data_IF_809826197351
#
_entry.id   IF_809826197351
#
_cell.length_a   1.000
_cell.length_b   1.000
_cell.length_c   1.000
_cell.angle_alpha   90.00
_cell.angle_beta   90.00
_cell.angle_gamma   90.00
#
_symmetry.space_group_name_H-M   'P 1'
#
loop_
_entity.id
_entity.type
_entity.pdbx_description
1 polymer ?
#
# COMPACT_ATOMS: atom_id res chain seq x y z
N UNK A 1 -8.15 -1.86 -33.56
CA UNK A 1 -6.16 -1.19 -33.24
C UNK A 1 -6.57 -0.95 -31.88
N UNK A 2 -6.49 -2.32 -30.45
CA UNK A 2 -6.66 -1.69 -29.47
C UNK A 2 -5.40 -0.36 -28.69
N UNK A 3 -5.79 0.63 -28.76
CA UNK A 3 -5.15 1.71 -28.06
C UNK A 3 -3.98 1.41 -26.82
N UNK A 4 -2.64 1.32 -27.03
CA UNK A 4 -1.62 1.44 -26.70
C UNK A 4 -1.86 1.93 -25.05
N UNK A 5 -2.26 0.92 -24.19
CA UNK A 5 -2.37 1.98 -22.60
C UNK A 5 -0.63 2.39 -22.46
N UNK A 6 -0.76 3.83 -21.95
CA UNK A 6 -0.17 4.56 -21.43
C UNK A 6 0.18 4.46 -20.26
N UNK A 7 1.31 3.90 -19.25
CA UNK A 7 1.48 4.05 -18.09
C UNK A 7 1.42 5.37 -16.99
N UNK A 8 1.13 5.20 -15.91
CA UNK A 8 1.42 6.72 -15.43
C UNK A 8 2.93 6.85 -14.63
N UNK A 9 3.59 5.97 -14.76
CA UNK A 9 5.07 5.58 -14.25
C UNK A 9 5.92 5.75 -15.73
N UNK A 10 6.85 6.73 -15.56
CA UNK A 10 7.48 6.48 -17.16
C UNK A 10 8.54 5.29 -17.27
N UNK A 11 8.64 4.63 -18.21
CA UNK A 11 9.53 3.22 -18.56
C UNK A 11 8.80 2.03 -18.08
N UNK A 12 7.75 2.08 -17.38
CA UNK A 12 6.53 0.89 -17.33
C UNK A 12 6.14 0.55 -18.51
N UNK A 13 5.69 -1.34 -18.16
CA UNK A 13 4.72 -1.30 -19.18
C UNK A 13 3.27 -1.30 -18.44
N UNK A 14 2.19 -1.13 -19.40
CA UNK A 14 0.87 -0.82 -18.42
C UNK A 14 -0.24 -1.68 -19.70
N UNK A 15 -1.08 -2.14 -18.12
CA UNK A 15 -2.22 -3.14 -19.21
C UNK A 15 -2.89 -3.27 -18.21
N UNK A 16 -4.17 -4.00 -18.41
CA UNK A 16 -5.10 -4.71 -17.73
C UNK A 16 -4.99 -5.97 -17.67
N UNK A 17 -5.14 -6.54 -16.05
CA UNK A 17 -5.54 -8.23 -16.31
C UNK A 17 -6.50 -8.39 -15.65
N UNK A 18 -7.33 -9.66 -16.00
CA UNK A 18 -8.09 -10.27 -15.39
C UNK A 18 -8.42 -10.55 -14.11
N UNK A 19 -8.80 -9.96 -12.77
CA UNK A 19 -9.00 -10.57 -11.12
C UNK A 19 -10.38 -11.11 -10.93
N UNK A 20 -10.66 -12.21 -11.57
CA UNK A 20 -11.78 -12.90 -10.82
C UNK A 20 -12.61 -12.19 -11.90
N UNK A 21 -12.58 -11.65 -13.14
CA UNK A 21 -14.25 -10.66 -13.56
C UNK A 21 -13.57 -9.27 -13.29
N UNK A 22 -12.88 -9.02 -12.33
CA UNK A 22 -12.33 -6.99 -12.00
C UNK A 22 -11.24 -6.37 -13.20
N UNK A 23 -11.30 -5.57 -14.52
CA UNK A 23 -10.21 -5.85 -15.23
C UNK A 23 -9.72 -4.70 -14.58
N UNK A 24 -8.85 -5.29 -13.73
CA UNK A 24 -7.64 -4.58 -13.31
C UNK A 24 -6.67 -4.40 -13.60
N UNK A 25 -5.92 -2.71 -13.52
CA UNK A 25 -5.07 -1.65 -14.18
C UNK A 25 -3.52 -2.71 -13.26
N UNK A 26 -2.88 -2.35 -13.96
CA UNK A 26 -1.02 -2.52 -13.79
C UNK A 26 -0.13 -1.98 -14.48
N UNK A 27 1.36 -1.68 -13.73
CA UNK A 27 1.92 -1.23 -14.45
C UNK A 27 3.39 -2.34 -13.99
N UNK A 28 3.94 -2.23 -15.10
CA UNK A 28 5.15 -3.56 -14.55
C UNK A 28 6.24 -3.01 -14.87
N UNK A 29 7.84 -3.17 -14.62
CA UNK A 29 8.91 -3.03 -14.95
C UNK A 29 9.96 -3.72 -14.32
N UNK A 30 10.93 -3.65 -14.68
CA UNK A 30 11.96 -4.77 -13.94
C UNK A 30 12.14 -6.29 -14.14
N UNK A 31 12.90 -6.82 -13.58
CA UNK A 31 13.60 -8.11 -13.10
C UNK A 31 14.41 -8.51 -12.08
N UNK A 32 14.01 -10.26 -11.60
CA UNK A 32 14.02 -10.49 -10.05
C UNK A 32 12.86 -10.33 -9.63
N UNK A 33 13.26 -10.39 -8.04
CA UNK A 33 12.44 -10.89 -7.07
C UNK A 33 11.21 -9.69 -7.14
N UNK A 34 10.07 -10.28 -7.11
CA UNK A 34 8.55 -9.57 -7.18
C UNK A 34 8.45 -8.64 -6.47
N UNK A 35 8.55 -7.61 -6.63
CA UNK A 35 7.89 -6.40 -5.37
C UNK A 35 6.33 -5.72 -5.93
N UNK A 36 5.28 -5.46 -4.69
CA UNK A 36 3.97 -5.46 -5.48
C UNK A 36 3.94 -4.38 -4.39
N UNK A 37 3.94 -2.80 -5.02
CA UNK A 37 2.77 -1.82 -4.85
C UNK A 37 1.85 -1.33 -4.42
N UNK A 38 0.83 -1.19 -2.96
CA UNK A 38 -0.70 -0.80 -3.28
C UNK A 38 -0.35 0.32 -2.59
N UNK A 39 -0.99 1.62 -3.48
CA UNK A 39 -1.30 2.72 -3.03
C UNK A 39 -2.64 3.02 -2.02
N UNK A 40 -2.26 4.48 -1.52
CA UNK A 40 -3.28 4.90 -0.82
C UNK A 40 -4.60 5.20 -1.15
N UNK A 41 -5.52 5.24 -0.40
CA UNK A 41 -6.79 5.63 -0.66
C UNK A 41 -6.83 6.77 -2.02
N UNK A 42 -8.04 6.88 -2.73
CA UNK A 42 -7.75 7.91 -3.70
C UNK A 42 -7.07 7.69 -4.11
N UNK A 43 -6.03 7.29 -4.66
CA UNK A 43 -5.05 7.34 -5.71
C UNK A 43 -4.76 5.78 -6.53
N UNK A 44 -3.38 6.09 -7.48
CA UNK A 44 -3.22 4.89 -8.39
C UNK A 44 -1.76 4.53 -8.31
N UNK A 45 -1.42 3.76 -9.28
CA UNK A 45 -0.17 3.80 -9.83
C UNK A 45 0.69 4.95 -9.98
N UNK A 46 0.26 5.97 -10.33
CA UNK A 46 1.58 7.48 -9.91
C UNK A 46 1.73 7.86 -8.06
N UNK A 47 0.79 7.17 -7.30
CA UNK A 47 1.65 7.89 -6.12
C UNK A 47 2.75 6.84 -5.94
N UNK A 48 2.82 5.95 -6.50
CA UNK A 48 4.80 4.86 -6.38
C UNK A 48 5.58 5.64 -7.65
N UNK A 49 5.52 6.89 -8.26
CA UNK A 49 6.53 7.33 -9.72
C UNK A 49 7.59 7.72 -9.07
N UNK A 50 8.20 7.92 -7.84
CA UNK A 50 9.43 8.64 -6.77
C UNK A 50 9.96 6.52 -6.46
N UNK A 51 9.01 5.39 -5.76
CA UNK A 51 9.74 4.47 -5.69
C UNK A 51 10.10 3.00 -6.46
N UNK A 52 8.61 3.51 -7.30
CA UNK A 52 9.22 2.41 -8.43
C UNK A 52 10.08 2.18 -9.47
N UNK A 53 10.61 3.24 -9.97
CA UNK A 53 11.23 3.05 -10.87
C UNK A 53 12.98 2.57 -10.27
N UNK A 54 12.91 3.62 -8.83
CA UNK A 54 13.97 3.17 -7.81
C UNK A 54 14.63 1.46 -7.85
N UNK A 55 13.30 1.07 -6.58
CA UNK A 55 13.37 -0.57 -6.95
C UNK A 55 13.42 -1.56 -8.08
N UNK A 56 13.01 -0.80 -9.48
CA UNK A 56 13.22 -1.69 -10.40
C UNK A 56 14.59 -1.28 -10.44
N UNK A 57 15.62 -0.18 -10.51
CA UNK A 57 16.62 0.25 -11.04
C UNK A 57 17.63 -0.71 -9.94
N UNK A 58 17.13 -1.28 -8.55
CA UNK A 58 17.69 -2.16 -7.69
C UNK A 58 17.55 -3.07 -7.80
N UNK A 59 17.12 -4.07 -8.96
CA UNK A 59 16.91 -5.32 -9.19
C UNK A 59 15.88 -6.19 -8.85
N UNK A 60 14.31 -5.18 -9.09
CA UNK A 60 13.25 -5.95 -8.28
C UNK A 60 12.65 -6.08 -9.51
N UNK A 61 11.41 -6.60 -9.75
CA UNK A 61 10.19 -7.13 -10.26
C UNK A 61 9.50 -6.23 -10.15
N UNK A 62 9.32 -5.36 -10.58
CA UNK A 62 7.86 -3.99 -9.50
C UNK A 62 6.79 -4.51 -10.23
N UNK A 63 5.43 -4.65 -9.88
CA UNK A 63 4.26 -4.64 -10.07
C UNK A 63 3.42 -3.02 -9.62
N UNK A 64 2.93 -2.50 -9.65
CA UNK A 64 1.87 -1.45 -9.07
C UNK A 64 0.20 -1.39 -9.88
N UNK A 65 -0.28 -2.74 -9.49
CA UNK A 65 -1.75 -2.37 -9.55
C UNK A 65 -2.28 -1.57 -9.11
N UNK A 66 -3.69 -0.80 -9.66
CA UNK A 66 -4.87 -0.37 -8.85
C UNK A 66 -5.75 -0.62 -8.12
N UNK A 67 -6.49 -0.89 -7.17
CA UNK A 67 -7.44 -1.41 -6.72
C UNK A 67 -8.83 -0.95 -7.21
N UNK A 68 -10.04 -1.66 -7.36
CA UNK A 68 -11.23 -1.23 -7.50
C UNK A 68 -11.78 0.28 -7.79
N UNK A 69 -12.36 0.87 -8.10
CA UNK A 69 -12.66 2.14 -8.15
C UNK A 69 -11.89 3.20 -7.64
N UNK A 70 -10.51 2.76 -8.30
CA UNK A 70 -9.12 3.70 -8.16
C UNK A 70 -8.82 4.29 -9.61
N UNK A 71 -8.42 5.36 -10.00
CA UNK A 71 -8.10 5.46 -11.08
C UNK A 71 -8.12 4.90 -12.31
N UNK A 72 -7.57 3.77 -13.19
CA UNK A 72 -8.16 3.48 -14.30
C UNK A 72 -8.61 1.70 -14.21
N UNK A 73 -8.63 1.43 -12.45
CA UNK A 73 -9.47 0.05 -12.67
C UNK A 73 -10.59 0.54 -12.07
N UNK A 74 -11.98 0.22 -12.82
CA UNK A 74 -13.53 0.22 -12.54
C UNK A 74 -13.99 0.20 -11.30
N UNK A 75 -15.18 0.59 -11.13
CA UNK A 75 -15.49 1.00 -9.57
C UNK A 75 -16.26 -0.71 -9.68
N UNK A 76 -17.10 -1.27 -8.87
CA UNK A 76 -17.73 -2.59 -9.07
C UNK A 76 -19.05 -2.30 -7.64
N UNK A 77 -20.27 -2.26 -8.09
CA UNK A 77 -21.20 -2.68 -7.29
C UNK A 77 -21.24 -3.21 -5.78
N UNK A 78 -21.32 -2.35 -5.02
CA UNK A 78 -21.55 -2.65 -3.26
C UNK A 78 -20.66 -1.52 -2.47
N UNK A 79 -20.05 -1.48 -1.16
CA UNK A 79 -19.71 -1.13 -0.32
C UNK A 79 -17.93 -1.30 -1.54
N UNK A 80 -16.97 -0.42 -0.81
CA UNK A 80 -15.54 -0.72 -0.90
C UNK A 80 -15.52 -1.02 1.25
N UNK A 81 -14.29 -2.09 1.47
CA UNK A 81 -13.64 -2.78 2.18
C UNK A 81 -12.77 -2.77 1.87
N UNK A 82 -11.64 -2.74 2.99
CA UNK A 82 -10.28 -3.23 3.04
C UNK A 82 -9.97 -5.29 2.95
N UNK A 83 -11.67 -5.52 3.03
CA UNK A 83 -11.27 -7.02 3.36
C UNK A 83 -11.34 -7.19 1.91
N UNK A 84 -12.51 -6.93 0.87
CA UNK A 84 -13.00 -7.00 -0.22
C UNK A 84 -11.68 -6.99 -1.13
N UNK A 85 -10.61 -5.60 -0.87
CA UNK A 85 -9.76 -4.93 -1.44
C UNK A 85 -8.25 -6.50 -1.17
N UNK A 86 -8.31 -6.58 0.01
CA UNK A 86 -7.62 -8.06 0.38
C UNK A 86 -7.61 -8.99 -0.26
N UNK A 87 -8.70 -9.49 -0.77
CA UNK A 87 -9.21 -10.56 -1.97
C UNK A 87 -9.09 -10.66 -2.72
N UNK A 88 -9.35 -9.50 -3.65
CA UNK A 88 -9.14 -8.69 -5.06
C UNK A 88 -6.95 -9.00 -5.31
N UNK A 89 -6.35 -8.58 -4.43
CA UNK A 89 -5.33 -8.25 -4.31
C UNK A 89 -4.50 -10.13 -4.20
N UNK A 90 -5.26 -10.81 -3.74
CA UNK A 90 -4.73 -11.73 -3.20
C UNK A 90 -4.87 -12.68 -5.00
N UNK A 91 -6.54 -12.38 -5.71
CA UNK A 91 -6.57 -12.82 -6.90
C UNK A 91 -5.46 -12.24 -7.89
N UNK A 92 -5.49 -11.15 -7.56
CA UNK A 92 -3.53 -10.34 -8.44
C UNK A 92 -2.69 -11.49 -8.33
N UNK A 93 -2.63 -11.33 -6.89
CA UNK A 93 -0.88 -12.42 -6.98
C UNK A 93 -0.98 -13.92 -7.36
N UNK A 94 -1.88 -14.30 -7.47
CA UNK A 94 -2.38 -15.91 -8.11
C UNK A 94 -2.44 -15.46 -9.26
N UNK A 95 -2.76 -14.57 -10.43
CA UNK A 95 -3.22 -14.23 -11.46
C UNK A 95 -2.05 -13.79 -12.22
N UNK A 96 -1.43 -13.27 -11.86
CA UNK A 96 -0.14 -13.24 -12.22
C UNK A 96 1.34 -13.08 -11.69
N UNK A 97 1.21 -13.96 -10.45
CA UNK A 97 2.62 -14.55 -9.71
C UNK A 97 2.68 -15.82 -9.54
N UNK A 98 1.19 -16.79 -9.54
CA UNK A 98 1.11 -18.38 -9.20
C UNK A 98 1.24 -17.92 -7.94
N UNK A 99 1.71 -19.38 -7.45
CA UNK A 99 1.62 -19.89 -5.95
C UNK A 99 3.44 -18.84 -5.27
N UNK A 100 3.76 -18.28 -6.51
CA UNK A 100 5.31 -17.55 -5.83
C UNK A 100 4.93 -15.70 -4.48
N UNK A 101 5.74 -16.19 -3.90
CA UNK A 101 5.52 -15.17 -2.92
C UNK A 101 6.24 -13.93 -3.43
N UNK A 102 5.65 -12.77 -3.33
CA UNK A 102 5.87 -11.66 -3.23
C UNK A 102 6.70 -10.51 -1.69
N UNK A 103 7.47 -9.40 -2.30
CA UNK A 103 7.17 -8.57 -1.54
C UNK A 103 6.52 -7.56 -1.55
N UNK A 104 5.19 -7.47 -0.54
CA UNK A 104 4.32 -6.43 -0.33
C UNK A 104 5.00 -5.02 0.27
N UNK A 105 4.44 -3.75 -0.55
CA UNK A 105 4.82 -2.26 0.05
C UNK A 105 3.32 -1.94 -0.04
N UNK A 106 2.94 -1.22 0.76
CA UNK A 106 1.52 -0.73 1.08
C UNK A 106 1.56 0.86 1.51
N UNK A 107 1.14 1.49 1.35
CA UNK A 107 1.11 2.93 2.18
C UNK A 107 -0.35 3.16 2.25
N UNK A 108 -0.27 3.55 3.64
CA UNK A 108 -2.13 4.43 3.88
C UNK A 108 -3.00 3.28 3.82
N UNK A 109 -4.07 2.88 3.07
CA UNK A 109 -5.44 2.36 2.63
C UNK A 109 -4.20 0.92 2.42
N UNK A 110 -3.83 1.00 1.24
CA UNK A 110 -2.56 -0.01 0.47
C UNK A 110 -2.13 -0.63 1.64
N UNK A 111 -1.31 0.16 2.95
CA UNK A 111 -0.72 -0.58 4.19
C UNK A 111 -1.53 -1.77 4.72
N UNK A 112 -2.87 -1.06 4.87
CA UNK A 112 -3.82 -1.83 5.52
C UNK A 112 -4.01 -3.55 4.87
N UNK A 113 -4.52 -3.48 3.87
CA UNK A 113 -4.91 -4.34 2.74
C UNK A 113 -3.09 -5.07 2.37
N UNK A 114 -2.39 -4.97 2.37
CA UNK A 114 -1.11 -5.41 3.01
C UNK A 114 -0.95 -6.42 4.14
N UNK A 115 -1.55 -5.77 4.90
CA UNK A 115 -1.54 -6.56 6.01
C UNK A 115 -2.53 -7.31 6.46
N UNK A 116 -3.42 -7.63 5.73
CA UNK A 116 -4.63 -8.68 5.51
C UNK A 116 -4.01 -9.55 4.54
N UNK A 117 -3.47 -9.22 3.62
CA UNK A 117 -2.75 -10.36 2.31
C UNK A 117 -2.18 -11.34 3.17
N UNK A 118 -1.08 -10.64 3.91
CA UNK A 118 -0.15 -11.59 4.63
C UNK A 118 -0.89 -12.24 5.93
N UNK A 119 -1.86 -11.98 6.48
CA UNK A 119 -2.54 -12.38 7.61
C UNK A 119 -3.35 -14.13 7.05
N UNK A 120 -4.17 -13.58 5.26
CA UNK A 120 -4.67 -14.81 5.05
C UNK A 120 -4.09 -15.59 4.29
N UNK A 121 -2.79 -14.98 3.79
CA UNK A 121 -2.23 -15.81 2.47
C UNK A 121 -0.67 -15.40 2.86
N UNK A 122 -0.17 -15.69 4.25
CA UNK A 122 1.30 -15.82 4.43
C UNK A 122 2.41 -16.31 3.32
N UNK A 123 2.02 -17.72 2.81
CA UNK A 123 2.50 -17.33 1.85
C UNK A 123 3.30 -17.01 0.70
N UNK A 124 2.26 -16.38 0.47
CA UNK A 124 2.50 -14.97 -0.87
C UNK A 124 3.29 -14.12 -0.53
N UNK A 125 3.62 -13.65 0.75
CA UNK A 125 4.05 -12.61 1.46
C UNK A 125 5.92 -12.71 1.90
N UNK A 126 6.42 -12.31 1.18
CA UNK A 126 7.90 -12.59 1.51
C UNK A 126 8.72 -11.65 2.38
N UNK A 127 8.30 -10.43 1.99
CA UNK A 127 8.16 -9.49 3.24
C UNK A 127 7.43 -8.32 2.99
N UNK A 128 7.15 -7.59 3.72
CA UNK A 128 6.08 -6.58 4.36
C UNK A 128 6.39 -5.34 4.77
N UNK A 129 6.16 -3.89 3.89
CA UNK A 129 6.23 -2.94 3.88
C UNK A 129 4.94 -2.24 4.74
N UNK A 130 4.76 -1.97 5.58
CA UNK A 130 3.59 -1.15 6.13
C UNK A 130 4.13 0.78 6.04
N UNK A 131 3.68 1.63 5.43
CA UNK A 131 4.20 3.16 5.22
C UNK A 131 2.51 4.00 5.81
N UNK A 132 2.30 4.45 7.21
CA UNK A 132 1.31 4.71 7.62
C UNK A 132 0.25 4.29 7.75
N UNK A 133 0.60 3.10 8.56
CA UNK A 133 -0.42 2.12 8.53
C UNK A 133 -1.14 2.42 10.03
N UNK A 134 -2.43 1.83 9.08
CA UNK A 134 -2.91 2.17 10.97
C UNK A 134 -3.91 0.84 10.58
N UNK A 135 -4.81 0.06 11.90
CA UNK A 135 -5.14 -0.75 11.93
C UNK A 135 -6.61 -0.84 12.87
N UNK A 136 -6.90 0.75 13.54
CA UNK A 136 -8.20 1.13 14.55
C UNK A 136 -8.50 2.57 14.13
N UNK A 137 -9.35 2.83 14.23
CA UNK A 137 -9.68 3.98 14.21
C UNK A 137 -9.43 5.02 15.26
N UNK A 138 -8.71 4.29 16.77
CA UNK A 138 -8.57 4.92 17.83
C UNK A 138 -6.93 5.56 17.31
N UNK A 139 -6.50 4.99 16.02
CA UNK A 139 -5.02 5.27 15.79
C UNK A 139 -5.03 6.85 15.54
N UNK A 140 -5.80 7.25 14.91
CA UNK A 140 -5.45 8.77 14.74
C UNK A 140 -5.56 9.70 15.46
N UNK A 141 -4.20 10.33 14.96
CA UNK A 141 -3.59 11.65 15.94
C UNK A 141 -4.56 13.01 15.87
N UNK A 142 -4.96 13.14 17.26
CA UNK A 142 -5.64 14.67 17.45
C UNK A 142 -5.51 15.88 16.72
N UNK A 143 -6.00 16.56 16.25
CA UNK A 143 -5.49 17.67 15.66
C UNK A 143 -4.90 17.83 13.89
N UNK A 144 -4.51 16.31 13.56
CA UNK A 144 -4.44 16.37 12.23
C UNK A 144 -5.33 15.74 11.63
N UNK A 145 -6.10 16.19 11.16
CA UNK A 145 -7.52 16.07 10.74
C UNK A 145 -7.79 15.72 9.89
N UNK A 146 -7.54 13.85 9.34
CA UNK A 146 -7.72 13.98 7.72
C UNK A 146 -8.91 14.01 7.29
N UNK A 147 -9.96 13.36 8.21
CA UNK A 147 -10.99 13.56 8.01
C UNK A 147 -12.06 14.97 7.31
N UNK A 148 -11.26 15.55 8.48
CA UNK A 148 -12.02 17.05 7.76
C UNK A 148 -11.48 17.37 6.76
N UNK A 149 -10.30 17.43 6.46
CA UNK A 149 -9.63 17.60 4.88
C UNK A 149 -10.23 16.79 4.26
N UNK A 150 -10.55 15.70 4.24
CA UNK A 150 -11.05 14.38 3.29
C UNK A 150 -12.43 15.38 3.05
N UNK A 151 -13.59 16.00 3.76
CA UNK A 151 -15.11 16.34 3.50
C UNK A 151 -14.71 17.69 3.43
N UNK A 152 -13.19 18.84 2.72
CA UNK A 152 -13.36 19.65 2.28
C UNK A 152 -13.66 19.52 0.88
N UNK A 153 -14.38 20.75 0.21
CA UNK A 153 -14.47 21.03 -1.03
C UNK A 153 -13.21 20.83 -1.72
N UNK A 154 -12.07 21.85 -1.20
CA UNK A 154 -10.97 21.50 -1.91
C UNK A 154 -10.26 20.34 -1.93
N UNK A 155 -10.50 18.98 -1.26
CA UNK A 155 -9.93 18.10 -1.74
C UNK A 155 -10.67 17.43 -2.27
N UNK A 156 -11.96 17.27 -2.23
CA UNK A 156 -12.70 16.92 -3.40
C UNK A 156 -11.94 17.30 -4.97
N UNK A 157 -12.17 18.46 -4.74
CA UNK A 157 -11.38 18.90 -6.42
C UNK A 157 -9.92 18.61 -6.68
N UNK A 158 -8.92 18.45 -5.66
CA UNK A 158 -7.86 17.41 -6.05
C UNK A 158 -7.83 16.40 -5.76
N UNK A 159 -8.42 15.19 -5.61
CA UNK A 159 -8.84 14.04 -5.62
C UNK A 159 -9.41 13.66 -6.77
N UNK A 160 -10.61 14.65 -7.37
CA UNK A 160 -11.01 14.27 -8.47
C UNK A 160 -10.10 14.36 -9.61
N UNK A 161 -8.93 14.80 -9.59
CA UNK A 161 -8.41 15.87 -10.66
C UNK A 161 -7.26 14.26 -10.86
N UNK A 162 -7.33 13.43 -9.91
CA UNK A 162 -6.65 12.00 -9.74
C UNK A 162 -7.58 11.16 -10.67
N UNK A 163 -8.76 11.08 -10.39
CA UNK A 163 -9.51 10.33 -11.26
C UNK A 163 -10.09 10.37 -12.36
N UNK A 164 -10.35 11.24 -12.94
CA UNK A 164 -11.66 12.01 -14.05
C UNK A 164 -10.98 11.66 -15.36
N UNK A 165 -9.35 11.61 -15.12
CA UNK A 165 -8.78 11.94 -16.82
C UNK A 165 -8.18 9.96 -16.93
N UNK A 166 -8.36 9.05 -15.72
CA UNK A 166 -7.86 7.98 -15.93
C UNK A 166 -9.50 6.79 -15.95
N UNK A 167 -10.38 7.19 -15.21
CA UNK A 167 -11.17 6.42 -14.77
C UNK A 167 -12.18 5.85 -16.02
N UNK A 168 -12.44 4.29 -16.14
CA UNK A 168 -13.22 3.48 -17.18
C UNK A 168 -14.54 3.99 -16.73
N UNK A 169 -15.14 4.28 -15.73
CA UNK A 169 -16.38 4.31 -15.48
C UNK A 169 -17.11 6.25 -15.88
N UNK A 170 -16.13 7.07 -16.04
CA UNK A 170 -16.21 8.72 -16.36
C UNK A 170 -16.14 8.81 -15.43
N UNK A 171 -15.99 10.68 -15.61
CA UNK A 171 -15.45 11.49 -15.01
C UNK A 171 -16.80 11.78 -13.88
N UNK A 172 -18.44 11.68 -14.17
CA UNK A 172 -19.14 11.88 -13.78
C UNK A 172 -19.25 10.23 -12.67
N UNK A 173 -18.89 9.47 -12.59
CA UNK A 173 -18.94 8.80 -11.59
C UNK A 173 -17.73 8.98 -10.08
N UNK A 174 -16.84 9.93 -10.25
CA UNK A 174 -15.79 10.17 -9.01
C UNK A 174 -16.84 10.22 -7.52
N UNK A 175 -18.12 11.22 -7.42
CA UNK A 175 -18.79 11.23 -6.39
C UNK A 175 -19.20 9.86 -5.91
N UNK A 176 -19.56 8.95 -6.23
CA UNK A 176 -19.82 7.94 -6.00
C UNK A 176 -18.65 6.69 -5.11
N UNK A 177 -17.60 6.83 -5.66
CA UNK A 177 -16.23 6.50 -5.14
C UNK A 177 -15.52 7.09 -4.39
N UNK A 178 -15.89 8.73 -4.32
CA UNK A 178 -15.42 9.57 -3.45
C UNK A 178 -15.95 8.71 -2.24
N UNK A 179 -17.70 9.13 -2.31
CA UNK A 179 -18.41 7.86 -1.18
C UNK A 179 -18.01 7.00 -0.69
N UNK A 180 -17.87 6.46 -1.11
CA UNK A 180 -17.82 5.06 -1.21
C UNK A 180 -16.03 4.37 -0.32
N UNK A 181 -15.32 4.93 -0.72
CA UNK A 181 -13.86 5.56 -0.17
C UNK A 181 -13.96 6.18 0.83
N UNK A 182 -14.38 7.30 1.37
CA UNK A 182 -14.72 7.67 2.61
C UNK A 182 -15.84 7.20 3.79
N UNK A 183 -16.50 6.67 3.16
CA UNK A 183 -17.16 5.69 4.16
C UNK A 183 -16.14 4.60 4.80
N UNK A 184 -15.76 3.76 3.32
CA UNK A 184 -14.47 2.57 3.90
C UNK A 184 -13.71 3.42 5.02
N UNK A 185 -12.92 4.02 4.66
CA UNK A 185 -12.18 5.06 5.49
C UNK A 185 -12.76 5.61 6.83
N UNK A 186 -13.87 5.95 7.07
CA UNK A 186 -14.58 5.96 8.36
C UNK A 186 -14.79 5.10 9.17
N UNK A 187 -15.02 3.69 9.15
CA UNK A 187 -15.35 2.65 9.04
C UNK A 187 -14.85 1.71 9.47
N UNK A 188 -13.61 1.56 8.69
CA UNK A 188 -12.67 0.28 9.08
C UNK A 188 -10.99 1.25 8.49
N UNK A 189 -10.15 0.58 9.00
CA UNK A 189 -10.64 -1.15 9.71
C UNK A 189 -10.78 -1.43 11.27
N UNK A 190 -10.89 -1.76 11.78
CA UNK A 190 -11.22 -2.53 13.44
C UNK A 190 -10.59 -3.71 13.39
N UNK A 191 -8.88 -3.63 13.48
CA UNK A 191 -8.36 -5.38 13.70
C UNK A 191 -8.10 -5.47 15.17
N UNK A 192 -8.03 -6.42 15.42
CA UNK A 192 -7.20 -7.16 16.75
C UNK A 192 -5.94 -7.55 16.39
N UNK A 193 -5.14 -6.33 17.14
CA UNK A 193 -3.20 -6.88 17.57
C UNK A 193 -2.98 -7.79 17.67
N UNK A 194 -4.33 -9.12 18.17
CA UNK A 194 -3.88 -10.23 18.91
C UNK A 194 -3.82 -11.18 17.76
N UNK A 195 -4.50 -10.82 16.41
CA UNK A 195 -4.75 -11.32 14.99
C UNK A 195 -3.21 -11.52 14.47
N UNK A 196 -2.51 -10.20 15.01
CA UNK A 196 -1.16 -9.78 13.60
C UNK A 196 -0.09 -11.14 13.85
N UNK A 197 -0.36 -12.32 14.95
CA UNK A 197 0.88 -13.07 15.63
C UNK A 197 0.77 -13.90 14.07
N UNK A 198 0.14 -13.93 13.48
CA UNK A 198 0.03 -15.04 12.37
C UNK A 198 0.64 -14.43 11.29
N UNK A 199 1.25 -13.48 11.09
CA UNK A 199 1.98 -12.88 9.81
C UNK A 199 3.61 -13.23 9.42
N UNK A 200 3.77 -14.14 9.54
CA UNK A 200 4.69 -14.62 9.32
C UNK A 200 6.46 -13.91 8.34
N UNK A 201 5.77 -13.03 7.53
CA UNK A 201 6.78 -12.15 6.84
C UNK A 201 7.07 -10.82 7.90
N UNK A 202 9.16 -11.07 7.45
CA UNK A 202 9.48 -10.18 8.07
C UNK A 202 8.75 -8.81 7.71
N UNK A 203 8.67 -7.71 8.72
CA UNK A 203 7.65 -6.95 8.34
C UNK A 203 8.41 -5.02 8.97
N UNK A 204 8.24 -4.14 7.81
CA UNK A 204 9.04 -2.71 7.91
C UNK A 204 7.65 -2.06 8.47
N UNK A 205 7.15 -1.58 9.67
CA UNK A 205 6.69 -0.52 9.97
C UNK A 205 7.19 0.99 9.60
N UNK A 206 7.04 1.64 8.83
CA UNK A 206 7.54 2.95 8.59
C UNK A 206 6.80 3.98 8.13
N UNK A 207 7.03 4.98 9.53
CA UNK A 207 5.97 6.23 9.68
C UNK A 207 6.66 7.79 9.71
N UNK A 208 6.13 8.47 9.27
CA UNK A 208 6.48 10.22 9.36
C UNK A 208 6.19 10.53 10.76
N UNK A 209 7.22 11.31 11.71
CA UNK A 209 6.87 12.10 13.22
C UNK A 209 5.93 13.04 13.03
N UNK A 210 5.05 13.23 11.71
CA UNK A 210 4.02 13.90 11.67
C UNK A 210 2.98 13.49 10.86
N UNK A 211 2.54 12.71 11.01
CA UNK A 211 1.93 11.10 10.38
C UNK A 211 0.70 11.67 10.64
N UNK A 212 -0.81 11.34 10.31
CA UNK A 212 -1.79 11.37 10.86
C UNK A 212 -2.48 10.10 11.03
N UNK A 213 -1.40 9.42 11.67
CA UNK A 213 -1.69 8.19 12.45
C UNK A 213 -0.61 8.43 13.46
N UNK A 214 -0.76 7.93 14.87
CA UNK A 214 0.04 7.61 15.97
C UNK A 214 1.00 7.61 16.30
N UNK A 215 2.10 7.74 16.73
CA UNK A 215 3.57 7.21 16.85
C UNK A 215 3.13 5.40 17.63
N UNK A 216 2.17 6.02 18.84
CA UNK A 216 2.06 4.55 19.92
C UNK A 216 1.30 3.49 19.39
N UNK A 217 0.40 3.72 18.04
CA UNK A 217 -0.24 2.68 17.01
C UNK A 217 0.53 2.29 16.35
N UNK A 218 1.42 2.50 15.39
CA UNK A 218 2.67 2.16 14.65
C UNK A 218 3.89 1.49 15.63
N UNK A 219 3.85 1.51 16.65
CA UNK A 219 4.43 1.05 17.75
C UNK A 219 3.83 -0.25 18.35
N UNK A 220 2.60 -0.59 18.74
CA UNK A 220 1.76 -1.52 18.82
C UNK A 220 1.54 -2.45 17.80
N UNK A 221 1.63 -1.73 16.40
CA UNK A 221 1.80 -2.64 15.26
C UNK A 221 2.91 -3.20 15.45
N UNK A 222 4.25 -2.63 15.44
CA UNK A 222 5.18 -3.43 15.17
C UNK A 222 5.80 -4.63 16.60
N UNK A 223 5.28 -4.11 17.94
CA UNK A 223 4.70 -4.79 18.35
C UNK A 223 4.50 -5.99 18.97
N UNK A 224 2.99 -6.15 17.86
CA UNK A 224 2.20 -7.33 17.86
C UNK A 224 2.37 -7.96 16.78
N UNK A 225 3.53 -7.89 15.56
CA UNK A 225 4.15 -8.70 14.53
C UNK A 225 5.53 -9.49 14.86
N UNK A 226 5.39 -10.74 14.57
CA UNK A 226 6.43 -11.48 14.87
C UNK A 226 8.32 -10.92 14.48
N UNK A 227 8.12 -10.52 13.54
CA UNK A 227 9.48 -10.08 12.85
C UNK A 227 9.10 -8.85 12.47
N UNK A 228 9.38 -7.89 13.72
CA UNK A 228 8.69 -6.21 12.88
C UNK A 228 10.10 -5.57 13.13
N UNK A 229 10.08 -4.58 12.36
CA UNK A 229 11.11 -3.09 12.59
C UNK A 229 9.83 -1.77 12.44
N UNK A 230 10.41 -0.88 13.53
CA UNK A 230 9.46 0.21 13.08
C UNK A 230 10.70 1.20 13.18
N UNK A 231 10.54 1.93 11.92
CA UNK A 231 11.23 3.36 11.31
C UNK A 231 10.56 4.68 10.98
N UNK A 232 10.93 5.36 12.28
CA UNK A 232 10.37 7.10 11.88
C UNK A 232 11.47 7.75 11.59
N UNK A 233 10.79 8.73 10.53
CA UNK A 233 11.30 9.76 9.67
C UNK A 233 10.29 10.85 9.92
N UNK A 234 11.44 12.14 9.72
CA UNK A 234 10.78 13.55 9.85
C UNK A 234 10.02 13.99 8.11
N UNK A 235 8.97 13.59 8.66
CA UNK A 235 7.62 13.83 7.81
C UNK A 235 6.45 13.59 7.95
N UNK A 236 5.43 13.90 7.03
CA UNK A 236 3.97 13.68 6.98
C UNK A 236 3.64 12.59 6.73
N UNK A 237 2.51 11.90 6.81
CA UNK A 237 2.19 11.00 6.28
C UNK A 237 1.84 10.83 4.50
N UNK A 238 2.50 11.78 3.45
CA UNK A 238 3.34 11.70 2.41
C UNK A 238 4.16 11.27 2.24
N UNK A 239 4.90 10.71 3.19
CA UNK A 239 6.80 10.14 3.59
C UNK A 239 7.17 10.08 2.49
N UNK A 240 6.36 9.03 1.34
CA UNK A 240 6.98 8.60 0.20
C UNK A 240 7.23 9.69 -1.02
N UNK A 241 6.77 10.69 -0.92
CA UNK A 241 6.34 11.98 -1.83
C UNK A 241 7.72 12.90 -1.33
N UNK A 242 7.27 12.75 0.06
CA UNK A 242 8.24 14.17 0.68
C UNK A 242 9.68 13.71 0.79
N UNK A 243 10.08 12.34 1.50
CA UNK A 243 11.61 11.66 1.16
C UNK A 243 12.04 11.04 0.59
N UNK A 244 11.72 10.60 -0.80
CA UNK A 244 12.09 9.75 -1.35
C UNK A 244 13.58 9.30 -1.44
N UNK A 245 14.65 10.46 -1.35
CA UNK A 245 15.79 9.85 -1.26
C UNK A 245 16.27 9.22 0.14
N UNK A 246 15.18 9.29 1.00
CA UNK A 246 15.73 8.54 2.23
C UNK A 246 15.05 6.99 2.18
N UNK A 247 13.47 7.58 1.95
CA UNK A 247 12.56 6.28 1.90
C UNK A 247 12.88 5.11 0.94
N UNK A 248 13.59 5.07 -0.09
CA UNK A 248 14.14 4.47 -1.13
C UNK A 248 15.26 3.75 -0.98
N UNK A 249 16.12 4.30 -0.38
CA UNK A 249 17.54 3.35 0.57
C UNK A 249 16.83 2.36 1.20
N UNK A 250 16.32 2.74 2.05
CA UNK A 250 15.49 2.48 3.19
C UNK A 250 14.50 0.88 3.11
N UNK A 251 14.09 1.15 1.64
CA UNK A 251 13.01 0.26 1.23
C UNK A 251 14.12 -0.58 0.24
N UNK A 252 14.80 0.02 -0.41
CA UNK A 252 15.67 -0.97 -1.37
C UNK A 252 16.67 -2.16 -0.17
N UNK A 253 16.74 -1.72 0.82
CA UNK A 253 18.05 -2.68 1.84
C UNK A 253 16.96 -3.04 2.63
N UNK A 254 15.70 -3.18 3.16
CA UNK A 254 15.14 -4.00 3.85
C UNK A 254 14.24 -5.22 2.83
N UNK A 255 14.33 -4.96 1.99
CA UNK A 255 13.37 -6.00 1.02
C UNK A 255 14.62 -6.73 0.22
N UNK A 256 15.92 -6.60 0.62
CA UNK A 256 16.75 -7.57 0.21
C UNK A 256 17.24 -8.41 1.20
N UNK A 257 17.15 -7.67 2.64
CA UNK A 257 17.23 -8.48 4.00
C UNK A 257 18.62 -8.23 4.17
N UNK A 258 19.21 -6.77 3.90
CA UNK A 258 20.14 -6.12 4.59
C UNK A 258 19.98 -5.49 5.68
N UNK A 259 18.94 -5.28 6.52
CA UNK A 259 18.01 -4.34 7.86
C UNK A 259 18.05 -5.73 8.45
N UNK A 260 19.19 -6.22 9.25
CA UNK A 260 19.04 -7.43 10.24
C UNK A 260 17.64 -7.54 11.15
N UNK A 261 17.08 -8.51 10.85
CA UNK A 261 16.22 -9.02 12.32
C UNK A 261 16.30 -9.59 13.67
N UNK A 262 15.86 -9.15 14.54
CA UNK A 262 15.97 -9.71 15.77
C UNK A 262 16.82 -10.94 15.96
N UNK A 263 16.09 -11.89 15.23
CA UNK A 263 16.41 -13.40 15.04
C UNK A 263 18.33 -13.54 14.31
N UNK A 264 18.58 -12.16 13.73
CA UNK A 264 19.70 -12.34 12.98
C UNK A 264 20.75 -11.66 13.35
N UNK A 265 20.50 -10.75 14.65
CA UNK A 265 21.63 -10.12 15.14
C UNK A 265 22.63 -10.74 15.75
N UNK A 266 23.81 -10.51 15.23
CA UNK A 266 24.42 -11.33 16.31
C UNK A 266 24.95 -10.59 17.40
N UNK A 267 24.82 -11.28 18.84
CA UNK A 267 24.72 -11.33 20.38
C UNK A 267 24.72 -10.18 21.13
N UNK A 268 25.03 -8.96 19.98
CA UNK A 268 25.48 -7.59 21.06
C UNK A 268 24.59 -6.90 21.82
N UNK A 269 23.04 -7.59 21.50
CA UNK A 269 22.32 -7.29 22.40
C UNK A 269 21.39 -8.02 23.38
N UNK A 270 22.27 -9.29 23.19
CA UNK A 270 21.41 -10.33 24.24
C UNK A 270 21.82 -10.46 25.95
N UNK A 271 22.86 -9.27 26.11
CA UNK A 271 23.10 -9.18 27.42
C UNK A 271 22.46 -7.94 27.91
N UNK A 272 21.13 -7.84 28.69
CA UNK A 272 20.63 -7.01 29.66
C UNK A 272 19.35 -7.29 30.20
#
# INVERSE_FOLDING_TARGET
>A
MTERAVPTIPGFTAGYVDVAGLPTWHEVHGQGPAVVLLHGGFSGAAAWSAQAPALAGAGFRVHVPERRGHAHTPDVAGPLSYDVMAGDTIAYLEAVLGDRPAHLAGWSDGAVVALLVAQRRPDLAARLVLIGQYYHSAGRAAGRDLDQWLRSAAARDFLRQGYDPFSPDGPGHFPVVYDKTLAMIESEPELDLATFGTVTAPTLVLQGDRDVVTLEHSAAVAAALPDARLAVLPGSHALPLELPGVVNPLLISFLRGAVATPASAPGFLSNG
#
